data_IF_294239238764
#
_entry.id   IF_294239238764
#
_cell.length_a   1.000
_cell.length_b   1.000
_cell.length_c   1.000
_cell.angle_alpha   90.00
_cell.angle_beta   90.00
_cell.angle_gamma   90.00
#
_symmetry.space_group_name_H-M   'P 1'
#
loop_
_entity.id
_entity.type
_entity.pdbx_description
1 polymer ?
#
# COMPACT_ATOMS: atom_id res chain seq x y z
N UNK A 1 16.73 51.49 36.42
CA UNK A 1 15.13 50.31 36.32
C UNK A 1 15.16 50.51 34.77
N UNK A 2 15.88 49.45 34.10
CA UNK A 2 15.83 49.13 32.65
C UNK A 2 14.69 47.73 32.61
N UNK A 3 13.69 48.26 31.74
CA UNK A 3 12.39 47.32 31.71
C UNK A 3 13.17 45.77 30.70
N UNK A 4 12.59 44.71 30.53
CA UNK A 4 12.85 43.69 29.61
C UNK A 4 12.29 43.97 28.26
N UNK A 5 12.77 44.02 27.12
CA UNK A 5 12.16 43.68 26.08
C UNK A 5 11.64 42.63 25.99
N UNK A 6 9.92 42.58 25.41
CA UNK A 6 9.40 41.45 24.94
C UNK A 6 9.89 40.66 23.93
N UNK A 7 9.39 39.13 24.22
CA UNK A 7 10.13 38.77 22.56
C UNK A 7 9.38 38.99 21.68
N UNK A 8 9.88 39.41 20.31
CA UNK A 8 8.98 39.74 19.66
C UNK A 8 9.11 38.15 18.25
N UNK A 9 8.55 37.10 18.88
CA UNK A 9 8.58 35.48 18.32
C UNK A 9 7.20 35.18 17.63
N UNK A 10 6.54 35.36 18.28
CA UNK A 10 4.88 34.75 17.68
C UNK A 10 4.42 34.88 16.59
N UNK A 11 4.54 36.20 16.01
CA UNK A 11 3.59 36.78 14.58
C UNK A 11 4.04 35.88 13.45
N UNK A 12 5.73 35.89 13.64
CA UNK A 12 6.33 35.42 12.46
C UNK A 12 6.40 33.69 11.88
N UNK A 13 5.87 33.29 13.04
CA UNK A 13 5.77 31.82 13.61
C UNK A 13 4.42 31.36 13.01
N UNK A 14 3.56 32.35 13.39
CA UNK A 14 2.05 32.07 13.00
C UNK A 14 1.92 32.21 11.51
N UNK A 15 2.43 32.73 10.67
CA UNK A 15 2.42 33.43 8.97
C UNK A 15 3.00 32.12 8.63
N UNK A 16 4.15 31.53 9.16
CA UNK A 16 5.21 30.55 8.37
C UNK A 16 4.00 29.11 8.66
N UNK A 17 3.50 28.74 9.90
CA UNK A 17 2.68 27.69 9.96
C UNK A 17 1.45 27.66 8.50
N UNK A 18 1.00 29.11 8.79
CA UNK A 18 -0.04 29.57 7.19
C UNK A 18 0.14 29.54 6.04
N UNK A 19 1.19 29.32 5.95
CA UNK A 19 1.71 29.35 4.66
C UNK A 19 2.25 27.72 4.36
N UNK A 20 2.89 27.25 5.52
CA UNK A 20 3.19 25.62 5.33
C UNK A 20 1.50 25.02 4.92
N UNK A 21 0.78 25.58 5.61
CA UNK A 21 -0.89 24.22 5.67
C UNK A 21 -0.97 24.63 4.07
N UNK A 22 -0.98 25.91 3.73
CA UNK A 22 -1.99 26.08 2.61
C UNK A 22 -0.99 25.14 1.26
N UNK A 23 0.15 25.54 1.70
CA UNK A 23 1.16 24.65 0.49
C UNK A 23 0.82 23.21 0.92
N UNK A 24 0.89 22.64 1.75
CA UNK A 24 0.48 20.94 1.37
C UNK A 24 -0.77 20.92 1.43
N UNK A 25 -1.73 21.74 1.78
CA UNK A 25 -3.35 21.30 1.13
C UNK A 25 -3.59 21.53 -0.64
N UNK A 26 -2.23 22.92 -0.84
CA UNK A 26 -2.74 22.66 -2.65
C UNK A 26 -1.71 21.71 -3.27
N UNK A 27 -1.06 20.98 -2.28
CA UNK A 27 0.27 19.78 -3.18
C UNK A 27 -0.70 18.48 -3.14
N UNK A 28 -2.04 18.50 -1.97
CA UNK A 28 -3.19 17.42 -2.27
C UNK A 28 -3.82 17.52 -2.93
N UNK A 29 -4.30 18.96 -3.13
CA UNK A 29 -5.96 18.80 -3.82
C UNK A 29 -4.88 18.59 -5.56
N UNK A 30 -3.59 18.70 -5.94
CA UNK A 30 -2.79 18.31 -7.91
C UNK A 30 -2.55 17.00 -7.14
N UNK A 31 -2.65 16.29 -6.26
CA UNK A 31 -2.44 14.80 -6.13
C UNK A 31 -3.67 14.17 -6.41
N UNK A 32 -4.71 14.58 -5.87
CA UNK A 32 -5.86 14.15 -6.45
C UNK A 32 -6.55 14.57 -7.92
N UNK A 33 -6.03 15.46 -8.61
CA UNK A 33 -6.29 15.79 -9.93
C UNK A 33 -5.16 14.97 -10.57
N UNK A 34 -3.67 14.83 -10.14
CA UNK A 34 -3.18 14.03 -10.89
C UNK A 34 -3.79 12.34 -10.90
N UNK A 35 -4.02 11.74 -9.62
CA UNK A 35 -4.37 10.51 -9.60
C UNK A 35 -5.81 10.50 -10.90
N UNK A 36 -7.01 11.80 -10.88
CA UNK A 36 -7.56 11.55 -11.33
C UNK A 36 -7.49 11.78 -13.58
N UNK A 37 -6.33 12.46 -13.70
CA UNK A 37 -5.98 12.39 -15.02
C UNK A 37 -5.22 11.09 -15.11
N UNK A 38 -4.06 10.36 -14.36
CA UNK A 38 -4.23 9.21 -15.01
C UNK A 38 -5.30 8.24 -14.96
N UNK A 39 -6.41 8.20 -13.91
CA UNK A 39 -7.15 7.45 -14.13
C UNK A 39 -8.08 7.35 -15.15
N UNK A 40 -8.66 8.13 -15.93
CA UNK A 40 -8.90 8.67 -16.98
C UNK A 40 -8.27 8.40 -18.21
N UNK A 41 -7.03 8.63 -18.30
CA UNK A 41 -6.53 9.19 -19.39
C UNK A 41 -4.74 8.07 -19.77
N UNK A 42 -4.34 7.27 -18.57
CA UNK A 42 -3.62 6.23 -18.52
C UNK A 42 -2.37 6.54 -17.92
N UNK A 43 -1.95 5.53 -17.67
CA UNK A 43 -0.36 5.95 -16.70
C UNK A 43 0.83 6.51 -17.23
N UNK A 44 0.47 6.11 -19.00
CA UNK A 44 1.71 6.64 -19.90
C UNK A 44 1.30 8.20 -19.83
N UNK A 45 0.78 9.34 -19.48
CA UNK A 45 0.29 10.64 -19.88
C UNK A 45 1.60 11.68 -19.27
N UNK A 46 2.01 12.12 -20.02
CA UNK A 46 3.31 12.86 -20.48
C UNK A 46 3.33 13.93 -18.97
N UNK A 47 3.90 14.86 -18.49
CA UNK A 47 3.57 15.47 -17.47
C UNK A 47 2.96 16.72 -17.86
N UNK A 48 3.02 17.35 -19.47
CA UNK A 48 2.40 18.19 -20.07
C UNK A 48 0.82 17.74 -20.26
N UNK A 49 0.42 16.30 -20.52
CA UNK A 49 -0.75 16.13 -20.67
C UNK A 49 -1.30 16.07 -19.64
N UNK A 50 -0.86 15.61 -18.50
CA UNK A 50 -1.07 15.24 -16.91
C UNK A 50 -1.79 16.91 -16.29
N UNK A 51 -0.83 17.58 -16.63
CA UNK A 51 -1.22 19.22 -16.32
C UNK A 51 -2.27 20.26 -17.04
N UNK A 52 -2.47 19.78 -17.60
CA UNK A 52 -3.71 20.16 -18.95
C UNK A 52 -4.82 19.05 -18.62
N UNK A 53 -5.01 17.96 -18.55
CA UNK A 53 -6.03 17.29 -17.54
C UNK A 53 -6.68 17.98 -16.04
N UNK A 54 -5.23 18.15 -15.60
CA UNK A 54 -5.52 19.13 -14.16
C UNK A 54 -6.15 19.74 -13.95
N UNK A 55 -6.52 20.76 -15.34
CA UNK A 55 -6.60 22.20 -15.27
C UNK A 55 -5.88 22.87 -14.89
N UNK A 56 -4.82 22.83 -15.20
CA UNK A 56 -3.58 23.50 -14.44
C UNK A 56 -2.25 23.63 -14.94
N UNK A 57 -1.12 24.80 -14.96
CA UNK A 57 -0.34 24.63 -15.77
C UNK A 57 1.02 24.41 -15.84
N UNK A 58 1.78 23.69 -16.36
CA UNK A 58 2.90 22.79 -16.24
C UNK A 58 3.81 23.54 -15.31
N UNK A 59 4.03 24.58 -15.05
CA UNK A 59 4.80 25.72 -14.26
C UNK A 59 4.46 24.99 -12.66
N UNK A 60 2.86 25.31 -12.62
CA UNK A 60 2.84 24.87 -11.07
C UNK A 60 2.71 23.41 -11.06
N UNK A 61 2.81 22.43 -11.80
CA UNK A 61 2.92 21.01 -11.46
C UNK A 61 4.14 20.88 -10.85
N UNK A 62 5.19 21.20 -11.94
CA UNK A 62 6.93 21.04 -11.73
C UNK A 62 7.25 21.76 -10.08
N UNK A 63 6.34 22.94 -9.69
CA UNK A 63 6.68 24.03 -8.93
C UNK A 63 6.48 23.00 -7.13
N UNK A 64 5.58 21.68 -7.40
CA UNK A 64 5.17 21.08 -6.27
C UNK A 64 5.91 19.59 -6.26
N UNK A 65 6.28 19.04 -7.47
CA UNK A 65 6.73 17.68 -7.63
C UNK A 65 7.83 18.00 -8.49
N UNK A 66 8.44 18.88 -8.56
CA UNK A 66 9.77 18.58 -9.74
C UNK A 66 9.61 17.86 -10.77
N UNK A 67 9.28 16.78 -11.00
CA UNK A 67 9.27 16.19 -11.95
C UNK A 67 8.40 14.54 -12.19
N UNK A 68 8.41 14.49 -12.93
CA UNK A 68 7.07 12.95 -13.25
C UNK A 68 7.24 12.05 -11.99
N UNK A 69 8.75 11.77 -11.70
CA UNK A 69 8.92 10.68 -10.68
C UNK A 69 8.63 11.51 -8.98
N UNK A 70 8.65 12.53 -9.09
CA UNK A 70 7.93 12.82 -8.31
C UNK A 70 6.51 13.42 -7.39
N UNK A 71 5.71 13.71 -8.58
CA UNK A 71 4.25 13.41 -9.26
C UNK A 71 3.99 12.08 -8.48
N UNK A 72 4.79 10.72 -9.02
CA UNK A 72 4.53 9.45 -8.90
C UNK A 72 4.29 9.17 -7.82
N UNK A 73 5.40 9.57 -6.84
CA UNK A 73 6.14 9.44 -5.47
C UNK A 73 4.61 10.10 -4.48
N UNK A 74 4.25 11.01 -4.81
CA UNK A 74 3.42 11.69 -4.23
C UNK A 74 1.94 11.36 -4.43
N UNK A 75 1.15 10.59 -5.82
CA UNK A 75 0.39 9.87 -5.76
C UNK A 75 0.04 8.59 -5.08
N UNK A 76 1.36 7.68 -5.15
CA UNK A 76 1.73 6.74 -4.71
C UNK A 76 1.40 6.57 -3.20
N UNK A 77 2.38 7.73 -2.74
CA UNK A 77 2.32 7.50 -1.15
C UNK A 77 0.82 8.00 -0.23
N UNK A 78 -0.04 8.73 -1.49
CA UNK A 78 -1.41 9.63 -0.87
C UNK A 78 -2.42 7.96 -1.09
N UNK A 79 -2.26 6.87 -2.30
CA UNK A 79 -2.85 5.88 -2.16
C UNK A 79 -2.59 4.43 -1.08
N UNK A 80 -1.36 4.79 -0.62
CA UNK A 80 -0.86 3.99 -0.18
C UNK A 80 -1.26 4.54 1.46
N UNK A 81 -1.53 5.24 1.52
CA UNK A 81 -2.03 6.34 2.82
C UNK A 81 -3.46 5.33 3.09
N UNK A 82 -4.62 6.05 2.48
CA UNK A 82 -5.37 5.50 1.85
C UNK A 82 -5.66 3.77 2.26
N UNK A 83 -5.09 3.29 1.70
CA UNK A 83 -5.39 1.21 2.22
C UNK A 83 -4.93 1.33 3.16
N UNK A 84 -3.70 1.72 3.58
CA UNK A 84 -3.45 1.75 5.29
C UNK A 84 -4.09 1.93 5.96
N UNK A 85 -5.17 3.19 6.16
CA UNK A 85 -6.12 3.32 6.91
C UNK A 85 -7.57 2.62 6.88
N UNK A 86 -7.95 1.77 5.61
CA UNK A 86 -8.66 1.31 4.88
C UNK A 86 -7.82 -0.41 5.55
N UNK A 87 -6.63 -1.09 5.25
CA UNK A 87 -6.27 -2.19 6.51
C UNK A 87 -6.64 -2.06 8.18
N UNK A 88 -6.02 -0.74 8.31
CA UNK A 88 -6.05 -0.60 9.78
C UNK A 88 -7.64 -0.73 10.24
N UNK A 89 -8.55 -0.34 9.60
CA UNK A 89 -9.85 -0.78 9.94
C UNK A 89 -10.74 -1.97 9.74
N UNK A 90 -9.97 -2.38 8.61
CA UNK A 90 -10.22 -4.29 8.54
C UNK A 90 -9.89 -5.19 9.41
N UNK A 91 -8.26 -4.85 10.14
CA UNK A 91 -7.63 -5.64 10.32
C UNK A 91 -8.43 -5.49 12.52
N UNK A 92 -8.64 -4.54 12.90
CA UNK A 92 -9.43 -4.30 14.12
C UNK A 92 -11.08 -4.41 13.56
N UNK A 93 -11.30 -4.30 12.91
CA UNK A 93 -12.50 -4.36 12.54
C UNK A 93 -13.69 -5.84 13.38
N UNK A 94 -14.73 -6.02 13.81
CA UNK A 94 -15.52 -6.58 14.20
C UNK A 94 -15.58 -8.21 12.92
N UNK A 95 -15.58 -9.10 13.42
CA UNK A 95 -16.08 -10.28 12.33
C UNK A 95 -14.57 -11.49 12.91
N UNK A 96 -14.46 -12.68 12.42
CA UNK A 96 -13.53 -13.42 12.72
C UNK A 96 -12.26 -13.01 12.12
N UNK A 97 -11.26 -14.18 12.23
CA UNK A 97 -10.00 -13.41 11.51
C UNK A 97 -10.02 -13.68 9.99
N UNK A 98 -11.15 -14.62 9.73
CA UNK A 98 -11.20 -15.27 8.71
C UNK A 98 -11.92 -13.85 7.77
N UNK A 99 -13.10 -13.02 8.11
CA UNK A 99 -13.77 -12.35 7.68
C UNK A 99 -12.60 -10.70 7.59
N UNK A 100 -11.77 -10.16 8.60
CA UNK A 100 -10.89 -9.21 8.64
C UNK A 100 -9.86 -9.66 7.06
N UNK A 101 -9.62 -10.98 7.08
CA UNK A 101 -8.86 -11.28 5.99
C UNK A 101 -8.97 -10.72 4.53
N UNK A 102 -10.17 -11.80 4.83
CA UNK A 102 -11.31 -11.22 3.20
C UNK A 102 -11.49 -10.04 3.32
N UNK A 103 -11.69 -8.82 4.42
CA UNK A 103 -11.44 -7.64 3.59
C UNK A 103 -10.69 -7.30 3.29
N UNK A 104 -9.52 -7.77 3.75
CA UNK A 104 -7.63 -6.98 3.51
C UNK A 104 -8.10 -7.42 2.19
N UNK A 105 -8.19 -8.55 1.45
CA UNK A 105 -7.93 -9.21 0.40
C UNK A 105 -8.45 -8.51 -0.72
N UNK A 106 -10.39 -7.94 -0.24
CA UNK A 106 -10.65 -6.90 -0.98
C UNK A 106 -10.48 -5.30 -0.89
N UNK A 107 -9.87 -4.81 -0.24
CA UNK A 107 -9.36 -3.58 0.03
C UNK A 107 -7.99 -3.88 -1.38
N UNK A 108 -7.58 -4.71 -1.27
CA UNK A 108 -6.14 -4.61 -2.23
C UNK A 108 -7.01 -4.76 -4.22
N UNK A 109 -7.27 -6.25 -3.75
CA UNK A 109 -8.18 -6.36 -5.18
C UNK A 109 -8.98 -5.39 -5.26
N UNK A 110 -9.55 -4.59 -4.88
CA UNK A 110 -10.81 -3.27 -5.11
C UNK A 110 -10.02 -2.22 -5.57
N UNK A 111 -8.67 -1.78 -4.67
CA UNK A 111 -8.44 -0.82 -4.85
C UNK A 111 -7.28 -0.80 -6.66
N UNK A 112 -6.83 -1.88 -6.92
CA UNK A 112 -6.73 -2.50 -8.02
C UNK A 112 -7.80 -2.17 -9.40
N UNK A 113 -8.75 -2.67 -8.89
CA UNK A 113 -9.63 -3.03 -9.90
C UNK A 113 -10.58 -2.20 -10.02
N UNK A 114 -10.36 -0.83 -9.39
CA UNK A 114 -10.82 0.73 -9.54
C UNK A 114 -10.34 0.99 -10.39
N UNK A 115 -8.85 1.34 -10.86
CA UNK A 115 -7.84 2.07 -11.15
C UNK A 115 -7.16 1.21 -11.62
N UNK A 116 -6.80 0.19 -12.40
CA UNK A 116 -5.23 -0.63 -13.33
C UNK A 116 -4.31 0.78 -13.82
N UNK A 117 -4.94 2.14 -14.17
CA UNK A 117 -4.22 2.85 -14.65
C UNK A 117 -3.00 3.48 -13.46
N UNK A 118 -4.09 3.74 -12.56
CA UNK A 118 -3.24 4.72 -11.53
C UNK A 118 -2.58 3.02 -10.82
N UNK A 119 -2.89 1.96 -10.61
CA UNK A 119 -1.66 1.11 -10.29
C UNK A 119 -0.52 0.81 -10.82
N UNK A 120 -0.66 0.98 -12.55
CA UNK A 120 0.41 0.95 -13.36
C UNK A 120 1.41 2.13 -13.58
N UNK A 121 0.86 3.29 -13.19
CA UNK A 121 1.68 4.51 -12.93
C UNK A 121 2.54 4.21 -11.55
N UNK A 122 2.07 4.10 -10.26
CA UNK A 122 2.51 4.22 -9.17
C UNK A 122 3.52 2.75 -8.95
N UNK A 123 3.13 1.96 -9.44
CA UNK A 123 4.45 0.35 -9.35
C UNK A 123 5.08 0.67 -10.54
N UNK A 124 5.33 1.32 -11.70
CA UNK A 124 6.45 1.88 -12.59
C UNK A 124 7.30 2.10 -12.21
N UNK A 125 8.73 1.35 -11.84
CA UNK A 125 10.19 1.85 -11.46
C UNK A 125 10.47 2.81 -12.89
N UNK A 126 11.07 3.58 -12.21
CA UNK A 126 11.40 4.98 -13.24
C UNK A 126 12.41 4.37 -14.00
N UNK A 127 12.69 4.58 -14.91
CA UNK A 127 14.03 4.28 -16.09
C UNK A 127 15.35 4.23 -15.27
N UNK A 128 15.85 3.06 -14.89
CA UNK A 128 16.91 2.55 -14.44
C UNK A 128 17.20 2.42 -12.76
N UNK A 129 16.15 2.10 -12.03
CA UNK A 129 16.35 1.80 -10.70
C UNK A 129 15.70 0.34 -10.51
N UNK A 130 16.46 -0.60 -10.11
CA UNK A 130 16.04 -1.99 -9.66
C UNK A 130 15.37 -2.16 -8.54
N UNK A 131 13.48 -2.32 -8.18
CA UNK A 131 13.58 -2.29 -6.83
C UNK A 131 12.46 -1.52 -6.41
N UNK A 132 11.42 -1.69 -5.85
CA UNK A 132 10.45 -1.18 -4.95
C UNK A 132 10.74 0.07 -4.48
N UNK A 133 10.45 0.98 -4.34
CA UNK A 133 10.43 2.89 -4.02
C UNK A 133 10.59 2.12 -2.62
N UNK A 134 11.30 3.17 -1.44
CA UNK A 134 11.63 2.69 -0.42
C UNK A 134 9.84 2.70 0.26
N UNK A 135 8.82 3.84 -0.13
CA UNK A 135 7.58 4.10 0.33
C UNK A 135 6.77 2.93 -0.51
N UNK A 136 7.21 1.75 -1.12
CA UNK A 136 6.48 0.55 -1.48
C UNK A 136 7.12 -0.35 -0.66
N UNK A 137 7.91 -0.30 -0.17
CA UNK A 137 8.77 -1.53 0.51
C UNK A 137 7.97 -1.21 2.48
N UNK A 138 7.96 0.20 2.15
CA UNK A 138 7.50 0.49 3.94
C UNK A 138 6.19 0.16 4.03
N UNK A 139 5.17 0.04 2.77
CA UNK A 139 4.22 -0.56 2.78
C UNK A 139 3.92 -2.31 2.99
N UNK A 140 4.46 -2.35 1.90
CA UNK A 140 4.49 -3.82 2.03
C UNK A 140 4.51 -4.49 3.39
N UNK A 141 5.73 -3.81 3.97
CA UNK A 141 6.18 -4.07 5.58
C UNK A 141 5.13 -3.78 6.27
N UNK A 142 4.25 -2.59 6.56
CA UNK A 142 3.26 -2.45 7.27
C UNK A 142 1.82 -3.33 6.95
N UNK A 143 1.72 -3.77 5.75
CA UNK A 143 0.89 -4.83 5.17
C UNK A 143 0.84 -5.96 5.94
N UNK A 144 2.02 -6.43 6.05
CA UNK A 144 2.71 -7.75 6.90
C UNK A 144 2.17 -7.84 8.05
N UNK A 145 2.78 -6.51 8.88
CA UNK A 145 2.01 -6.54 9.92
C UNK A 145 0.34 -6.68 10.39
N UNK A 146 -0.04 -5.99 9.56
CA UNK A 146 -1.74 -6.13 9.96
C UNK A 146 -2.19 -7.43 9.26
N UNK A 147 -1.44 -8.41 8.30
CA UNK A 147 -2.10 -9.56 7.93
C UNK A 147 -1.60 -10.61 9.16
N UNK A 148 -0.20 -9.88 9.55
CA UNK A 148 0.15 -11.16 10.72
C UNK A 148 -0.48 -10.59 12.08
N UNK A 149 -1.50 -9.85 12.23
CA UNK A 149 -2.34 -10.19 13.75
C UNK A 149 -3.69 -10.93 13.49
N UNK A 150 -4.56 -11.34 13.01
CA UNK A 150 -5.57 -12.25 12.82
C UNK A 150 -4.67 -13.38 12.29
N UNK A 151 -3.37 -13.82 11.66
CA UNK A 151 -2.69 -15.32 11.35
C UNK A 151 -2.50 -15.64 12.87
N UNK A 152 -1.76 -14.15 13.82
CA UNK A 152 -1.61 -15.18 15.44
C UNK A 152 -2.62 -15.68 15.81
N UNK A 153 -3.61 -14.82 16.04
CA UNK A 153 -5.01 -15.07 16.32
C UNK A 153 -5.92 -16.90 16.15
N UNK A 154 -5.30 -17.54 14.93
CA UNK A 154 -5.76 -18.17 14.42
C UNK A 154 -4.32 -19.32 14.93
N UNK A 155 -3.63 -19.01 14.58
CA UNK A 155 -2.33 -20.01 14.99
C UNK A 155 -2.16 -19.91 16.78
N UNK A 156 -2.36 -19.27 17.73
CA UNK A 156 -2.39 -19.30 18.66
C UNK A 156 -3.50 -20.71 19.47
N UNK A 157 -4.49 -21.14 18.92
CA UNK A 157 -5.34 -22.17 19.31
C UNK A 157 -5.03 -23.25 18.54
N UNK A 158 -3.56 -23.33 18.04
CA UNK A 158 -2.98 -24.54 17.64
C UNK A 158 -1.43 -24.44 17.96
N UNK A 159 -0.97 -25.50 18.07
CA UNK A 159 0.17 -26.14 18.93
C UNK A 159 1.49 -25.70 17.99
N UNK A 160 1.06 -24.72 17.19
CA UNK A 160 2.33 -23.99 16.14
C UNK A 160 3.07 -22.81 16.83
N UNK A 161 4.34 -22.76 16.03
CA UNK A 161 5.13 -21.84 16.73
C UNK A 161 4.51 -20.24 16.04
N UNK A 162 4.63 -19.00 16.92
CA UNK A 162 3.78 -17.83 17.02
C UNK A 162 4.83 -17.05 15.40
N UNK A 163 6.01 -17.69 15.62
CA UNK A 163 7.22 -17.27 14.49
C UNK A 163 6.70 -17.54 13.33
N UNK A 164 5.52 -18.72 12.82
CA UNK A 164 5.18 -18.97 11.74
C UNK A 164 4.21 -18.18 10.88
N UNK A 165 3.68 -17.03 12.10
CA UNK A 165 2.67 -16.19 11.94
C UNK A 165 3.03 -15.57 11.40
N UNK A 166 4.68 -14.72 11.08
CA UNK A 166 4.83 -13.31 10.31
C UNK A 166 5.94 -13.80 8.86
N UNK A 167 6.32 -15.12 8.80
CA UNK A 167 6.38 -15.87 7.80
C UNK A 167 5.22 -16.22 6.56
N UNK A 168 4.06 -16.17 7.43
CA UNK A 168 2.74 -16.66 6.65
C UNK A 168 2.12 -15.57 5.92
N UNK A 169 2.16 -14.17 6.92
CA UNK A 169 1.69 -13.05 6.55
C UNK A 169 2.39 -12.60 5.56
N UNK A 170 3.81 -12.48 5.49
CA UNK A 170 4.68 -12.72 4.05
C UNK A 170 4.16 -13.26 3.44
N UNK A 171 3.70 -14.07 2.95
CA UNK A 171 3.68 -15.63 1.96
C UNK A 171 1.97 -15.04 1.44
N UNK A 172 1.29 -15.00 2.20
CA UNK A 172 0.07 -14.07 1.99
C UNK A 172 -0.10 -12.97 1.24
N UNK A 173 0.53 -11.73 1.83
CA UNK A 173 0.97 -10.53 0.73
C UNK A 173 1.44 -10.89 -0.06
N UNK A 174 2.51 -11.55 -0.08
CA UNK A 174 3.09 -12.31 -2.04
C UNK A 174 2.30 -12.90 -2.43
N UNK A 175 1.43 -13.88 -2.24
CA UNK A 175 0.57 -14.33 -2.95
C UNK A 175 -0.72 -13.85 -3.53
N UNK A 176 -1.18 -12.35 -2.52
CA UNK A 176 -2.52 -11.79 -3.00
C UNK A 176 -2.17 -11.10 -3.99
N UNK A 177 -0.91 -10.07 -3.97
CA UNK A 177 0.01 -9.84 -4.84
C UNK A 177 0.07 -9.57 -6.14
N UNK A 178 0.86 -11.02 -6.11
CA UNK A 178 1.16 -12.44 -7.45
C UNK A 178 -0.13 -12.16 -7.72
N UNK A 179 -1.12 -12.62 -7.25
CA UNK A 179 -2.55 -13.25 -7.62
C UNK A 179 -3.08 -11.91 -8.60
N UNK A 180 -3.54 -11.17 -8.09
CA UNK A 180 -4.01 -9.63 -8.59
C UNK A 180 -3.10 -9.00 -9.94
N UNK A 181 -1.91 -8.98 -9.84
CA UNK A 181 -1.37 -8.30 -10.38
C UNK A 181 -1.03 -9.66 -11.70
N UNK A 182 -1.48 -10.71 -11.83
CA UNK A 182 -1.56 -11.69 -12.46
C UNK A 182 -2.35 -11.25 -13.67
N UNK A 183 -3.84 -11.34 -12.60
CA UNK A 183 -5.44 -11.07 -12.96
C UNK A 183 -5.16 -9.53 -13.97
N UNK A 184 -4.75 -8.93 -12.96
CA UNK A 184 -4.49 -7.84 -13.64
C UNK A 184 -3.92 -7.40 -15.04
N UNK A 185 -3.04 -8.56 -15.28
CA UNK A 185 -2.38 -8.84 -16.69
C UNK A 185 -3.29 -9.55 -17.81
N UNK A 186 -4.19 -9.64 -17.46
CA UNK A 186 -5.40 -10.27 -18.60
C UNK A 186 -6.09 -9.36 -19.32
N UNK A 187 -6.71 -9.87 -20.50
CA UNK A 187 -7.59 -8.88 -20.83
C UNK A 187 -8.70 -8.57 -20.07
N UNK A 188 -9.53 -7.34 -20.12
CA UNK A 188 -10.33 -6.99 -19.27
C UNK A 188 -12.21 -8.21 -19.42
N UNK A 189 -11.86 -8.83 -20.92
CA UNK A 189 -12.70 -9.77 -20.72
C UNK A 189 -12.77 -11.16 -20.71
N UNK A 190 -10.86 -11.39 -20.44
CA UNK A 190 -10.77 -12.86 -19.60
C UNK A 190 -11.02 -12.80 -18.25
N UNK A 191 -11.25 -11.60 -17.67
CA UNK A 191 -10.98 -11.21 -15.90
C UNK A 191 -12.29 -12.01 -15.45
N UNK A 192 -11.77 -12.52 -13.94
CA UNK A 192 -12.81 -12.47 -13.19
C UNK A 192 -13.27 -11.33 -12.80
N UNK A 193 -15.02 -11.40 -12.46
CA UNK A 193 -15.15 -10.30 -11.40
C UNK A 193 -14.10 -10.43 -10.10
N UNK A 194 -13.87 -8.78 -9.91
CA UNK A 194 -13.22 -8.69 -8.22
C UNK A 194 -13.87 -9.34 -7.22
N UNK A 195 -15.08 -9.48 -6.92
CA UNK A 195 -15.54 -9.99 -6.01
C UNK A 195 -15.80 -11.57 -6.11
N UNK A 196 -15.40 -11.83 -7.12
CA UNK A 196 -15.03 -13.40 -7.19
C UNK A 196 -13.67 -14.03 -6.90
N UNK A 197 -12.81 -13.03 -7.83
CA UNK A 197 -11.59 -12.83 -6.83
C UNK A 197 -11.14 -13.21 -5.67
N UNK A 198 -11.60 -11.62 -5.08
CA UNK A 198 -11.01 -11.99 -3.89
C UNK A 198 -11.67 -13.21 -2.76
N UNK A 199 -13.53 -13.75 -2.82
CA UNK A 199 -13.98 -14.95 -2.53
C UNK A 199 -12.81 -16.29 -2.74
N UNK A 200 -12.36 -16.48 -4.03
CA UNK A 200 -11.50 -17.36 -4.23
C UNK A 200 -9.96 -17.32 -3.64
N UNK A 201 -9.27 -16.12 -3.63
CA UNK A 201 -8.56 -16.04 -3.11
C UNK A 201 -8.37 -16.21 -1.40
N UNK A 202 -9.28 -15.55 -0.57
CA UNK A 202 -9.34 -15.54 0.74
C UNK A 202 -9.74 -17.11 1.19
N UNK A 203 -10.33 -17.90 0.27
CA UNK A 203 -10.92 -19.30 0.83
C UNK A 203 -9.95 -20.27 0.97
N UNK A 204 -8.64 -19.83 -0.59
CA UNK A 204 -7.39 -20.46 -0.52
C UNK A 204 -6.77 -20.64 0.37
N UNK A 205 -6.33 -18.91 0.75
CA UNK A 205 -5.72 -18.62 1.82
C UNK A 205 -6.14 -19.15 3.31
N UNK A 206 -7.40 -19.15 4.12
CA UNK A 206 -8.12 -19.57 4.78
C UNK A 206 -8.19 -21.43 5.16
N UNK A 207 -8.43 -22.03 3.74
CA UNK A 207 -7.73 -23.34 3.73
C UNK A 207 -6.47 -24.00 3.96
N UNK A 208 -6.00 -23.03 3.91
CA UNK A 208 -3.99 -23.47 3.86
C UNK A 208 -3.69 -23.11 5.13
N UNK A 209 -4.42 -21.86 5.55
CA UNK A 209 -4.00 -21.38 7.04
C UNK A 209 -4.79 -22.19 8.37
N UNK A 210 -5.70 -22.57 7.92
CA UNK A 210 -6.71 -23.80 9.10
C UNK A 210 -6.28 -25.36 8.48
N UNK A 211 -5.32 -25.70 7.16
CA UNK A 211 -4.96 -27.05 7.49
C UNK A 211 -4.40 -27.57 8.92
N UNK A 212 -4.36 -28.62 9.38
CA UNK A 212 -3.61 -29.17 10.32
C UNK A 212 -2.58 -29.51 9.95
N UNK A 213 -1.35 -28.83 10.44
CA UNK A 213 0.00 -29.03 10.06
C UNK A 213 0.48 -30.43 10.18
N UNK A 214 0.81 -31.35 9.33
CA UNK A 214 1.49 -32.39 9.44
C UNK A 214 2.51 -32.53 10.00
N UNK A 215 2.60 -33.28 11.69
CA UNK A 215 3.49 -33.22 12.52
C UNK A 215 4.77 -32.85 12.26
N UNK A 216 5.61 -31.82 12.34
CA UNK A 216 7.05 -31.65 11.92
C UNK A 216 7.96 -32.69 12.83
N UNK A 217 8.04 -33.54 12.13
CA UNK A 217 8.91 -34.63 12.66
C UNK A 217 10.50 -33.73 13.19
N UNK A 218 10.81 -33.11 13.77
CA UNK A 218 11.88 -32.34 14.05
C UNK A 218 13.46 -32.93 12.87
N UNK A 219 13.56 -32.28 11.76
CA UNK A 219 14.20 -32.76 11.08
C UNK A 219 15.47 -33.20 12.08
N UNK A 220 15.95 -34.05 12.21
CA UNK A 220 17.07 -34.81 13.05
C UNK A 220 18.29 -33.98 12.33
N UNK A 221 19.17 -33.24 12.97
CA UNK A 221 20.23 -32.08 12.85
C UNK A 221 20.90 -33.49 12.78
N UNK A 222 21.96 -33.22 11.02
CA UNK A 222 22.74 -34.89 10.87
C UNK A 222 23.71 -34.17 11.70
N UNK A 223 24.26 -35.96 12.08
CA UNK A 223 25.51 -35.52 13.06
C UNK A 223 26.64 -35.27 12.38
N UNK A 224 27.44 -33.78 13.23
CA UNK A 224 28.62 -33.54 12.60
C UNK A 224 29.28 -34.94 12.56
N UNK A 225 29.95 -35.06 11.65
CA UNK A 225 30.97 -36.45 11.96
C UNK A 225 32.26 -35.72 12.03
N UNK A 226 32.86 -35.95 13.08
CA UNK A 226 34.20 -35.29 13.51
C UNK A 226 34.95 -36.18 13.32
N UNK A 227 36.15 -36.03 12.38
CA UNK A 227 37.27 -36.42 11.35
C UNK A 227 38.42 -35.36 12.07
#
# INVERSE_FOLDING_TARGET
>A
MTTPAEPQGSDADGRSRRWDTHRAERRAELCHAARRAVHHGGAELSMDEMAAQMGTSKSIVYRYFTDKAGLRSAVGAMVLAEMSGAFEEAAHGAGSPQDRLRAMVGIYVGTLAQSTNVYRFVTRSGDGAPGPDADVSDFLTTLTDYVAAPLREVLTGSTSDPRLADAWAAGVVGFVRGSAESWLALDPADRLDPDRLVVLISNWLWAGASAPLPGITRISTVPTEEA
#
